data_IF_378069089224
#
_entry.id   IF_378069089224
#
_cell.length_a   1.000
_cell.length_b   1.000
_cell.length_c   1.000
_cell.angle_alpha   90.00
_cell.angle_beta   90.00
_cell.angle_gamma   90.00
#
_symmetry.space_group_name_H-M   'P 1'
#
loop_
_entity.id
_entity.type
_entity.pdbx_description
1 polymer ?
#
# COMPACT_ATOMS: atom_id res chain seq x y z
N UNK A 1 6.74 6.67 -19.58
CA UNK A 1 6.07 7.58 -19.21
C UNK A 1 4.86 6.96 -18.43
N UNK A 2 4.83 6.36 -17.38
CA UNK A 2 4.35 5.85 -15.97
C UNK A 2 2.80 6.16 -16.15
N UNK A 3 1.73 5.04 -16.36
CA UNK A 3 0.27 5.59 -16.91
C UNK A 3 -0.67 4.80 -15.05
N UNK A 4 -1.25 5.14 -14.89
CA UNK A 4 -2.21 5.07 -14.01
C UNK A 4 -2.88 3.26 -14.17
N UNK A 5 -2.85 2.42 -13.03
CA UNK A 5 -3.46 0.91 -13.54
C UNK A 5 -4.36 1.30 -12.87
N UNK A 6 -5.59 0.87 -13.13
CA UNK A 6 -6.99 0.85 -12.64
C UNK A 6 -7.47 -0.68 -11.82
N UNK A 7 -6.42 -1.34 -10.68
CA UNK A 7 -6.88 -2.57 -10.88
C UNK A 7 -8.75 -2.99 -10.02
N UNK A 8 -9.08 -2.26 -9.92
CA UNK A 8 -10.20 -2.61 -8.73
C UNK A 8 -11.15 -3.28 -9.67
N UNK A 9 -11.48 -2.88 -11.64
CA UNK A 9 -12.11 -3.60 -11.88
C UNK A 9 -12.17 -4.56 -12.40
N UNK A 10 -11.12 -5.20 -12.22
CA UNK A 10 -9.79 -6.63 -12.81
C UNK A 10 -10.26 -7.78 -11.34
N UNK A 11 -10.39 -7.41 -10.22
CA UNK A 11 -10.66 -8.06 -9.08
C UNK A 11 -12.00 -9.42 -9.69
N UNK A 12 -12.92 -8.90 -10.15
CA UNK A 12 -14.03 -9.68 -10.33
C UNK A 12 -14.52 -10.34 -8.72
N UNK A 13 -14.75 -11.75 -9.09
CA UNK A 13 -15.06 -12.44 -8.13
C UNK A 13 -13.88 -12.35 -6.69
N UNK A 14 -12.77 -11.94 -6.59
CA UNK A 14 -11.91 -12.26 -5.56
C UNK A 14 -11.82 -10.93 -5.17
N UNK A 15 -12.56 -9.81 -5.54
CA UNK A 15 -12.89 -8.98 -4.34
C UNK A 15 -13.58 -9.16 -3.14
N UNK A 16 -14.14 -10.50 -3.14
CA UNK A 16 -14.53 -11.07 -1.65
C UNK A 16 -13.42 -11.41 -0.77
N UNK A 17 -12.40 -11.43 -0.85
CA UNK A 17 -11.34 -11.42 -0.39
C UNK A 17 -11.06 -10.39 0.58
N UNK A 18 -11.05 -9.26 0.29
CA UNK A 18 -10.90 -7.72 0.64
C UNK A 18 -11.89 -7.76 1.70
N UNK A 19 -11.98 -7.65 2.98
CA UNK A 19 -12.67 -7.77 3.82
C UNK A 19 -12.71 -6.69 5.17
N UNK A 20 -11.14 -5.79 4.78
CA UNK A 20 -10.69 -4.69 5.64
C UNK A 20 -11.73 -4.09 6.03
N UNK A 21 -11.98 -3.18 7.06
CA UNK A 21 -12.73 -2.26 6.77
C UNK A 21 -12.29 -0.61 7.01
N UNK A 22 -12.43 0.49 6.49
CA UNK A 22 -11.54 1.80 6.57
C UNK A 22 -10.93 2.14 7.91
N UNK A 23 -11.89 2.03 8.55
CA UNK A 23 -11.47 2.86 10.13
C UNK A 23 -10.86 2.24 10.38
N UNK A 24 -10.45 1.24 10.51
CA UNK A 24 -9.55 0.18 11.17
C UNK A 24 -8.04 0.49 10.45
N UNK A 25 -7.71 0.71 9.22
CA UNK A 25 -6.80 1.35 8.30
C UNK A 25 -5.26 1.89 8.73
N UNK A 26 -4.28 1.06 8.76
CA UNK A 26 -3.13 1.59 9.23
C UNK A 26 -2.57 3.13 8.80
N UNK A 27 -2.23 3.72 9.04
CA UNK A 27 -1.65 4.95 9.10
C UNK A 27 -0.64 5.00 8.08
N UNK A 28 -0.22 3.88 7.95
CA UNK A 28 1.20 3.97 7.50
C UNK A 28 0.95 3.35 5.81
N UNK A 29 -0.19 3.00 5.38
CA UNK A 29 -0.77 2.97 4.07
C UNK A 29 -0.99 3.88 3.48
N UNK A 30 0.38 3.82 1.99
CA UNK A 30 0.04 4.05 0.79
C UNK A 30 -1.43 4.60 0.79
N UNK A 31 -1.68 5.63 -0.20
CA UNK A 31 -3.25 6.15 -0.55
C UNK A 31 -3.31 5.25 -1.51
N UNK A 32 -4.26 5.02 -1.87
CA UNK A 32 -4.39 3.56 -3.25
C UNK A 32 -5.88 2.99 -3.34
N UNK A 33 -6.26 2.28 -3.74
CA UNK A 33 -7.83 0.85 -4.04
C UNK A 33 -7.36 0.30 -2.24
N UNK A 34 -6.43 -0.20 -1.97
CA UNK A 34 -5.85 -1.52 -1.37
C UNK A 34 -5.37 -0.94 -0.11
N UNK A 35 -5.32 -1.87 1.22
CA UNK A 35 -5.08 -1.10 2.32
C UNK A 35 -4.83 -2.57 3.17
N UNK A 36 -4.36 -2.29 4.28
CA UNK A 36 -3.95 -3.32 5.35
C UNK A 36 -5.39 -2.38 6.59
N UNK A 37 -5.66 -3.07 6.91
CA UNK A 37 -6.86 -2.59 8.07
C UNK A 37 -6.22 -3.61 9.72
N UNK A 38 -7.20 -4.24 10.15
CA UNK A 38 -7.06 -5.19 11.34
C UNK A 38 -6.37 -7.26 10.12
N UNK A 39 -5.59 -6.71 9.91
CA UNK A 39 -5.25 -7.82 9.19
C UNK A 39 -4.08 -8.85 10.79
N UNK A 40 -3.93 -10.02 10.96
CA UNK A 40 -3.44 -10.81 11.73
C UNK A 40 -1.98 -10.54 11.45
N UNK A 41 -1.41 -11.42 12.52
CA UNK A 41 0.24 -11.41 12.49
C UNK A 41 1.06 -12.61 12.34
N UNK A 42 0.18 -13.19 11.83
CA UNK A 42 0.40 -14.30 10.67
C UNK A 42 1.96 -14.43 9.86
N UNK A 43 2.06 -13.03 9.42
CA UNK A 43 2.76 -12.46 8.63
C UNK A 43 2.78 -13.35 7.27
N UNK A 44 1.36 -13.79 6.61
CA UNK A 44 1.62 -14.87 5.34
C UNK A 44 1.79 -13.44 4.15
N UNK A 45 0.64 -12.12 3.98
CA UNK A 45 0.93 -10.92 3.08
C UNK A 45 2.13 -10.68 2.64
N UNK A 46 3.15 -10.80 3.23
CA UNK A 46 4.49 -10.77 2.25
C UNK A 46 5.34 -11.78 1.68
N UNK A 47 4.35 -13.32 2.04
CA UNK A 47 5.14 -14.47 1.58
C UNK A 47 4.77 -14.39 -0.30
N UNK A 48 3.21 -13.78 0.00
CA UNK A 48 2.39 -13.57 -1.30
C UNK A 48 2.96 -12.08 -1.77
N UNK A 49 3.26 -10.79 -1.27
CA UNK A 49 3.42 -9.21 -2.11
C UNK A 49 4.27 -8.56 -1.50
N UNK A 50 5.67 -9.39 -1.38
CA UNK A 50 6.89 -8.49 -0.80
C UNK A 50 7.43 -7.27 -0.70
N UNK A 51 6.91 -6.88 -2.53
CA UNK A 51 6.64 -5.34 -3.11
C UNK A 51 5.99 -4.97 -2.35
N UNK A 52 4.92 -5.07 -1.60
CA UNK A 52 3.26 -4.35 -1.53
C UNK A 52 3.34 -4.27 -0.25
N UNK A 53 3.26 -5.45 0.44
CA UNK A 53 2.94 -5.67 1.89
C UNK A 53 4.11 -5.14 2.73
N UNK A 54 3.92 -4.34 4.00
CA UNK A 54 5.08 -4.08 5.25
C UNK A 54 4.35 -4.82 6.61
N UNK A 55 4.88 -4.88 7.56
CA UNK A 55 4.23 -5.42 9.09
C UNK A 55 4.81 -3.74 9.30
N UNK A 56 4.20 -3.27 10.42
CA UNK A 56 3.55 -2.93 11.75
C UNK A 56 4.32 -3.27 13.05
N UNK A 57 6.05 -2.25 13.27
CA UNK A 57 6.94 -2.99 14.08
C UNK A 57 6.10 -3.18 15.55
N UNK A 58 4.91 -2.46 16.03
CA UNK A 58 4.39 -2.81 17.69
C UNK A 58 3.86 -3.83 17.89
N UNK A 59 2.68 -4.36 16.65
CA UNK A 59 1.44 -5.37 16.93
C UNK A 59 1.38 -6.31 15.91
N UNK A 60 2.87 -6.24 14.78
CA UNK A 60 3.26 -6.89 13.63
C UNK A 60 1.82 -7.12 12.58
N UNK A 61 0.94 -6.01 12.50
CA UNK A 61 -0.16 -6.01 11.39
C UNK A 61 0.53 -5.62 10.47
N UNK A 62 -0.24 -6.25 9.17
CA UNK A 62 0.23 -5.84 7.64
C UNK A 62 -0.56 -4.23 7.58
N UNK A 63 0.29 -3.75 6.48
CA UNK A 63 -0.46 -2.33 5.77
C UNK A 63 0.03 -2.60 4.18
N UNK A 64 -0.18 -2.06 3.10
CA UNK A 64 -0.04 -1.68 1.54
C UNK A 64 0.84 -0.37 1.46
N UNK A 65 2.40 -0.91 1.66
CA UNK A 65 3.18 0.07 1.36
C UNK A 65 2.89 0.63 0.20
N UNK A 66 2.82 0.03 -1.12
CA UNK A 66 3.08 0.08 -2.51
C UNK A 66 1.80 -0.25 -3.32
N UNK A 67 0.70 0.53 -4.48
CA UNK A 67 -0.10 -0.12 -4.78
C UNK A 67 0.26 -0.44 -6.33
N UNK A 68 -0.31 -1.64 -6.28
CA UNK A 68 0.03 -2.52 -7.58
C UNK A 68 -0.18 -1.22 -9.07
N UNK A 69 0.56 -1.68 -9.65
CA UNK A 69 0.61 -1.16 -11.27
C UNK A 69 0.40 -1.80 -12.17
N UNK A 70 0.82 -3.38 -12.21
CA UNK A 70 0.43 -4.58 -13.13
C UNK A 70 -0.40 -5.25 -12.73
N UNK A 71 -1.22 -6.05 -13.88
CA UNK A 71 -2.23 -7.30 -13.52
C UNK A 71 -1.31 -8.52 -11.96
N UNK A 72 0.07 -8.47 -12.45
CA UNK A 72 0.62 -9.77 -11.95
C UNK A 72 1.24 -9.43 -11.02
N UNK A 73 1.24 -8.13 -10.10
CA UNK A 73 1.57 -7.33 -8.74
C UNK A 73 -0.06 -7.38 -7.92
N UNK A 74 -0.91 -6.95 -8.74
CA UNK A 74 -2.51 -7.32 -8.37
C UNK A 74 -2.66 -8.64 -7.86
N UNK A 75 -2.32 -9.80 -8.88
CA UNK A 75 -2.54 -11.06 -8.27
C UNK A 75 -1.71 -11.45 -6.80
N UNK A 76 -0.80 -10.77 -6.82
CA UNK A 76 0.12 -11.03 -5.64
C UNK A 76 -0.63 -10.34 -4.54
N UNK A 77 -0.95 -9.59 -4.53
CA UNK A 77 -1.64 -8.66 -3.58
C UNK A 77 -3.39 -9.50 -2.92
N UNK A 78 -3.76 -9.71 -4.32
CA UNK A 78 -4.79 -10.93 -4.10
C UNK A 78 -4.45 -12.23 -3.28
N UNK A 79 -3.24 -12.52 -3.31
CA UNK A 79 -3.39 -13.59 -2.68
C UNK A 79 -2.79 -13.74 -1.34
N UNK A 80 -1.69 -12.67 -1.36
CA UNK A 80 -1.88 -11.93 0.50
C UNK A 80 -3.26 -11.72 1.24
N UNK A 81 -4.42 -11.50 0.52
CA UNK A 81 -5.71 -11.28 1.13
C UNK A 81 -6.29 -12.81 1.12
N UNK A 82 -6.31 -13.01 0.24
CA UNK A 82 -6.68 -14.96 0.17
C UNK A 82 -6.19 -15.70 1.64
N UNK A 83 -4.42 -15.25 1.94
CA UNK A 83 -3.94 -16.15 2.82
C UNK A 83 -4.01 -14.95 4.14
N UNK A 84 -4.91 -13.92 4.18
CA UNK A 84 -5.07 -13.71 5.54
C UNK A 84 -5.79 -13.97 6.64
N UNK A 85 -5.67 -14.72 7.42
CA UNK A 85 -6.57 -15.49 8.34
C UNK A 85 -7.73 -14.59 8.74
N UNK A 86 -7.12 -13.24 9.15
CA UNK A 86 -8.62 -11.90 9.33
C UNK A 86 -8.98 -11.32 8.59
N UNK A 87 -8.98 -11.59 7.35
CA UNK A 87 -9.62 -11.08 5.77
C UNK A 87 -9.41 -9.43 5.83
N UNK A 88 -8.32 -8.98 6.46
CA UNK A 88 -8.08 -7.78 6.89
C UNK A 88 -7.78 -6.61 5.82
N UNK A 89 -7.20 -7.29 5.04
CA UNK A 89 -7.36 -6.71 3.51
C UNK A 89 -8.48 -5.67 3.02
N UNK A 90 -8.81 -4.57 2.48
CA UNK A 90 -9.34 -3.69 1.61
C UNK A 90 -9.15 -3.48 0.37
N UNK A 91 -10.08 -3.14 -0.24
CA UNK A 91 -9.89 -2.81 -1.43
C UNK A 91 -10.96 -1.50 -2.18
N UNK A 92 -11.62 -1.00 -1.04
CA UNK A 92 -12.55 -0.10 -0.96
C UNK A 92 -11.76 1.72 -1.07
N UNK A 93 -10.77 1.61 -1.61
CA UNK A 93 -9.96 2.95 -0.61
C UNK A 93 -10.38 4.11 -1.31
N UNK A 94 -10.50 3.48 -2.76
CA UNK A 94 -11.26 4.78 -3.29
C UNK A 94 -12.54 5.41 -3.24
N UNK A 95 -13.07 4.83 -2.68
CA UNK A 95 -14.41 5.12 -1.84
C UNK A 95 -14.29 6.37 -0.76
N UNK A 96 -13.29 6.29 -0.33
CA UNK A 96 -13.25 6.51 0.89
C UNK A 96 -11.75 8.06 0.90
N UNK A 97 -11.16 7.70 0.30
CA UNK A 97 -9.70 8.53 -0.21
C UNK A 97 -10.27 9.64 -0.60
N UNK A 98 -10.13 11.01 0.21
CA UNK A 98 -10.36 12.68 -0.57
C UNK A 98 -8.80 13.23 -1.10
N UNK A 99 -9.03 13.75 -2.38
CA UNK A 99 -7.86 14.02 -3.13
C UNK A 99 -7.21 15.11 -1.75
N UNK A 100 -8.42 16.14 -0.54
CA UNK A 100 -7.45 16.45 0.62
C UNK A 100 -6.45 15.71 2.09
N UNK A 101 -7.46 14.33 1.59
CA UNK A 101 -6.85 13.51 2.40
C UNK A 101 -5.26 12.97 1.99
N UNK A 102 -5.48 12.80 1.06
CA UNK A 102 -4.43 12.40 0.18
C UNK A 102 -3.00 13.37 0.06
N UNK A 103 -3.46 14.64 0.04
CA UNK A 103 -1.89 15.42 0.20
C UNK A 103 -1.64 15.57 1.55
N UNK A 104 -2.54 15.80 2.62
CA UNK A 104 -2.67 15.40 3.71
C UNK A 104 -1.37 14.59 4.27
N UNK A 105 -2.00 13.08 3.75
CA UNK A 105 -0.66 12.33 4.12
C UNK A 105 0.10 12.32 3.75
N UNK A 106 0.40 12.95 2.05
CA UNK A 106 1.94 13.11 1.49
C UNK A 106 2.53 14.46 2.30
N UNK A 107 2.10 15.06 3.14
CA UNK A 107 2.80 16.42 3.96
C UNK A 107 3.18 16.08 5.09
N UNK A 108 2.21 14.82 5.35
CA UNK A 108 2.59 14.13 6.60
C UNK A 108 3.67 12.99 6.73
N UNK A 109 4.10 12.68 5.78
CA UNK A 109 4.79 11.39 5.06
C UNK A 109 6.23 11.87 5.97
N UNK A 110 6.61 12.70 6.17
CA UNK A 110 8.00 12.63 7.11
C UNK A 110 8.23 11.32 8.50
N UNK A 111 6.61 11.87 9.42
CA UNK A 111 6.28 10.78 10.10
C UNK A 111 6.31 9.54 9.89
N UNK A 112 6.40 8.86 8.62
CA UNK A 112 6.52 7.50 8.13
C UNK A 112 7.90 7.31 8.06
N UNK A 113 8.44 8.09 7.28
CA UNK A 113 10.19 8.37 7.40
C UNK A 113 10.85 8.23 8.92
N UNK A 114 10.03 9.12 9.75
CA UNK A 114 10.61 8.52 10.56
C UNK A 114 10.43 7.61 11.24
N UNK A 115 9.35 7.01 11.73
CA UNK A 115 9.07 5.80 11.73
C UNK A 115 9.92 4.22 11.76
N UNK A 116 10.04 4.29 10.10
CA UNK A 116 11.30 3.51 9.14
C UNK A 116 12.26 3.67 9.79
N UNK A 117 12.85 4.84 10.09
CA UNK A 117 13.71 4.95 10.45
C UNK A 117 14.00 4.30 12.05
N UNK A 118 13.47 4.18 12.99
CA UNK A 118 13.12 4.36 14.08
C UNK A 118 13.80 3.01 14.80
N UNK A 119 12.72 2.11 13.69
CA UNK A 119 12.57 0.80 13.91
C UNK A 119 13.66 -0.31 12.99
N UNK A 120 14.39 0.46 12.72
CA UNK A 120 15.27 -0.17 11.81
C UNK A 120 16.38 -1.68 12.79
N UNK A 121 16.26 -1.61 13.26
CA UNK A 121 17.44 -2.78 14.13
C UNK A 121 16.25 -3.48 14.14
N UNK A 122 14.50 -3.86 14.65
CA UNK A 122 13.73 -4.49 14.69
C UNK A 122 13.56 -5.32 13.89
N UNK A 123 13.22 -4.77 12.66
CA UNK A 123 13.02 -5.25 11.37
C UNK A 123 14.36 -6.25 10.56
N UNK A 124 15.79 -5.75 11.40
CA UNK A 124 16.63 -6.70 10.99
C UNK A 124 16.84 -8.03 11.99
N UNK A 125 16.41 -7.64 13.13
CA UNK A 125 16.18 -8.97 13.89
C UNK A 125 15.22 -9.96 13.48
N UNK A 126 14.12 -9.27 13.09
CA UNK A 126 13.22 -10.44 12.59
C UNK A 126 13.48 -11.01 11.28
N UNK A 127 14.09 -10.33 10.88
CA UNK A 127 14.94 -10.74 9.51
C UNK A 127 15.87 -12.18 9.40
N UNK A 128 16.49 -12.17 10.44
CA UNK A 128 17.41 -12.82 11.26
C UNK A 128 17.05 -13.88 11.45
N UNK A 129 15.58 -13.97 12.10
CA UNK A 129 14.43 -14.81 12.05
C UNK A 129 13.70 -15.52 11.01
N UNK A 130 13.17 -14.80 10.34
CA UNK A 130 11.59 -15.27 9.49
C UNK A 130 12.46 -15.25 8.32
N UNK A 131 13.52 -14.54 7.82
CA UNK A 131 14.46 -14.74 6.60
C UNK A 131 13.11 -14.00 5.57
N UNK A 132 12.34 -13.17 5.75
CA UNK A 132 11.67 -12.33 4.88
C UNK A 132 11.98 -10.94 4.22
N UNK A 133 13.16 -10.51 4.10
CA UNK A 133 13.54 -9.42 3.76
C UNK A 133 12.91 -8.19 4.11
N UNK A 134 12.27 -8.26 5.25
CA UNK A 134 11.41 -6.89 5.77
C UNK A 134 12.49 -5.61 5.80
N UNK A 135 13.49 -6.03 6.37
CA UNK A 135 14.90 -4.83 6.28
C UNK A 135 15.15 -4.09 4.90
N UNK A 136 15.10 -5.11 4.31
CA UNK A 136 15.23 -4.64 2.43
C UNK A 136 13.94 -3.88 2.11
N UNK A 137 13.01 -4.40 2.25
CA UNK A 137 11.86 -3.87 2.34
C UNK A 137 11.47 -2.44 2.91
N UNK A 138 11.71 -2.58 4.04
CA UNK A 138 11.74 -0.98 4.79
C UNK A 138 12.64 -0.05 4.21
N UNK A 139 13.94 -0.52 3.45
CA UNK A 139 14.57 0.93 2.89
C UNK A 139 14.01 1.37 1.08
N UNK A 140 13.53 0.10 0.82
CA UNK A 140 12.68 -0.30 -0.63
C UNK A 140 11.71 1.39 -0.18
N UNK A 141 11.07 1.29 0.45
CA UNK A 141 9.47 2.02 0.87
C UNK A 141 10.33 3.39 1.43
N UNK A 142 11.29 3.77 2.36
CA UNK A 142 11.75 4.74 2.25
C UNK A 142 12.55 5.44 1.17
N UNK A 143 13.13 4.86 0.40
CA UNK A 143 13.08 5.46 -1.33
C UNK A 143 11.98 5.66 -2.07
N UNK A 144 10.84 4.83 -1.88
CA UNK A 144 9.56 5.31 -2.89
C UNK A 144 9.02 6.84 -2.27
N UNK A 145 9.38 6.72 -0.77
CA UNK A 145 8.91 7.81 -0.27
C UNK A 145 9.18 9.13 -0.77
N UNK A 146 10.59 9.04 -1.09
CA UNK A 146 11.33 10.23 -1.77
C UNK A 146 11.56 10.63 -3.21
N UNK A 147 10.96 8.88 -3.84
CA UNK A 147 11.22 9.17 -5.28
C UNK A 147 10.02 8.94 -6.24
N UNK A 148 9.31 7.74 -6.60
CA UNK A 148 7.97 7.68 -7.45
C UNK A 148 6.96 7.65 -6.92
N UNK A 149 7.09 7.74 -5.37
CA UNK A 149 5.78 7.66 -4.78
C UNK A 149 5.01 9.08 -5.21
N UNK A 150 5.92 10.55 -5.21
CA UNK A 150 4.90 11.64 -5.87
C UNK A 150 3.83 11.65 -7.16
N UNK A 151 4.97 10.83 -8.16
CA UNK A 151 4.07 10.56 -9.49
C UNK A 151 3.06 9.54 -8.86
N UNK A 152 3.07 8.78 -8.31
CA UNK A 152 2.02 7.81 -7.99
C UNK A 152 0.76 8.36 -7.59
N UNK A 153 1.00 9.25 -6.62
CA UNK A 153 -0.05 10.17 -5.84
C UNK A 153 -0.40 11.02 -6.44
N UNK A 154 0.18 11.34 -7.62
CA UNK A 154 -0.09 12.55 -8.79
C UNK A 154 -1.33 12.07 -9.80
N UNK A 155 -1.12 10.76 -9.94
CA UNK A 155 -1.77 9.79 -10.96
C UNK A 155 -2.91 9.30 -10.00
N UNK A 156 -2.47 9.10 -8.90
CA UNK A 156 -4.77 8.46 -8.32
C UNK A 156 -4.96 10.13 -7.94
N UNK A 157 -4.20 11.05 -7.32
CA UNK A 157 -5.39 12.20 -7.49
C UNK A 157 -6.12 12.55 -8.91
N UNK A 158 -5.37 12.46 -9.52
CA UNK A 158 -6.14 12.31 -11.14
C UNK A 158 -7.54 11.54 -11.04
N UNK A 159 -6.88 10.55 -10.91
CA UNK A 159 -7.96 9.55 -11.32
C UNK A 159 -9.30 9.69 -10.07
N UNK A 160 -8.99 10.02 -8.85
CA UNK A 160 -10.06 10.30 -7.63
C UNK A 160 -10.98 11.26 -8.62
N UNK A 161 -9.99 12.59 -8.75
CA UNK A 161 -11.12 13.43 -9.11
C UNK A 161 -11.78 13.07 -10.46
N UNK A 162 -11.35 12.93 -11.55
CA UNK A 162 -11.44 12.56 -13.22
C UNK A 162 -12.65 11.14 -13.39
N UNK A 163 -12.64 10.27 -12.39
CA UNK A 163 -13.17 9.18 -12.51
C UNK A 163 -12.59 8.16 -13.69
N UNK A 164 -11.39 8.12 -13.65
CA UNK A 164 -10.80 7.65 -14.71
C UNK A 164 -9.14 8.09 -15.37
N UNK A 165 -8.13 7.34 -15.89
CA UNK A 165 -6.66 7.06 -15.62
C UNK A 165 -6.48 8.49 -16.73
N UNK A 166 -5.43 9.54 -16.34
CA UNK A 166 -5.14 10.09 -17.10
C UNK A 166 -4.20 10.13 -18.67
N UNK A 167 -4.78 10.85 -19.35
CA UNK A 167 -3.91 10.79 -20.80
C UNK A 167 -2.90 11.04 -20.98
N UNK A 168 -1.48 10.99 -21.93
CA UNK A 168 -0.64 11.29 -22.06
C UNK A 168 -0.25 12.53 -21.90
N UNK A 169 -0.76 13.20 -22.16
CA UNK A 169 -0.53 14.68 -22.15
C UNK A 169 -1.28 15.84 -21.17
N UNK A 170 -1.99 15.12 -20.62
CA UNK A 170 -2.51 15.97 -19.13
C UNK A 170 -1.91 16.05 -18.33
N UNK A 171 -1.96 17.74 -17.43
CA UNK A 171 -0.72 17.98 -16.49
C UNK A 171 -1.89 17.37 -15.28
N UNK A 172 -0.65 16.93 -14.71
CA UNK A 172 -1.55 15.84 -13.17
C UNK A 172 -1.53 17.04 -12.14
N UNK A 173 -2.31 16.95 -11.22
CA UNK A 173 -2.84 17.65 -9.89
C UNK A 173 -1.31 17.71 -9.34
N UNK A 174 -0.83 18.66 -8.72
CA UNK A 174 -0.03 18.69 -7.54
C UNK A 174 0.01 18.10 -6.52
N UNK A 175 0.78 17.93 -5.61
CA UNK A 175 0.47 17.33 -4.51
C UNK A 175 0.64 18.61 -3.11
#
# INVERSE_FOLDING_TARGET
MQRYFDPVPLLGDTRAAFRGQWPDRKWLNVPGPFYGADTDNCGTGRLHAPGHVLYEAEHFTEYVYRQPRTPEELRRLVTAAENDPFAGYGCDGDEHWTPAAVREWWAERGRVREYLARHGDAWEADDERAGQGVAAAVREYAAYLDGELALDLRLYLFRLDERRAPGSTKRLPEL
#
